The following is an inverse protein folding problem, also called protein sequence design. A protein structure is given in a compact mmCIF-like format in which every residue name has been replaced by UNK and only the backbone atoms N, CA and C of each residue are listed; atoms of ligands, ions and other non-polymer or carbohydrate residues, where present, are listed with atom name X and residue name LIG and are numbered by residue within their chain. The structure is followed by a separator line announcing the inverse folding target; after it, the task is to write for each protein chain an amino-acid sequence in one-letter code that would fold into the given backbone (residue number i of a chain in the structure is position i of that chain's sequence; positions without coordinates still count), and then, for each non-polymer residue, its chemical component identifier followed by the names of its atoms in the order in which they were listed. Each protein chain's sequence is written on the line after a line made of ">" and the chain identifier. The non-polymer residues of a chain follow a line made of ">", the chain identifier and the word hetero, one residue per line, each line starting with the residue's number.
data_IF_212123070646
#
_entry.id   IF_212123070646
#
_cell.length_a   1.000
_cell.length_b   1.000
_cell.length_c   1.000
_cell.angle_alpha   90.00
_cell.angle_beta   90.00
_cell.angle_gamma   90.00
#
_symmetry.space_group_name_H-M   'P 1'
#
loop_
_entity.id
_entity.type
_entity.pdbx_description
1 polymer ?
#
# COMPACT_ATOMS: atom_id res chain seq x y z
N UNK A 1 10.01 -14.26 5.01
CA UNK A 1 9.41 -14.11 6.31
C UNK A 1 9.45 -13.02 7.37
N UNK A 2 10.48 -13.10 8.50
CA UNK A 2 11.05 -12.03 8.97
C UNK A 2 11.67 -11.10 8.16
N UNK A 3 12.61 -11.44 7.19
CA UNK A 3 12.92 -10.31 6.66
C UNK A 3 12.29 -9.33 5.99
N UNK A 4 11.02 -10.33 5.14
CA UNK A 4 10.25 -9.27 4.48
C UNK A 4 9.50 -8.59 5.20
N UNK A 5 9.14 -8.63 6.54
CA UNK A 5 8.68 -7.41 7.62
C UNK A 5 9.56 -6.52 7.60
N UNK A 6 10.64 -6.75 7.76
CA UNK A 6 11.71 -5.58 8.33
C UNK A 6 11.95 -5.12 6.85
N UNK A 7 12.06 -5.31 5.66
CA UNK A 7 11.75 -4.85 4.68
C UNK A 7 10.90 -4.14 4.60
N UNK A 8 10.22 -4.08 4.44
CA UNK A 8 8.98 -4.00 4.08
C UNK A 8 8.31 -2.78 5.29
N UNK A 9 8.72 -3.00 6.34
CA UNK A 9 8.44 -1.60 7.35
C UNK A 9 9.70 -0.86 6.99
N UNK A 10 10.47 -1.15 6.81
CA UNK A 10 11.98 0.02 6.27
C UNK A 10 11.56 0.58 5.08
N UNK A 11 11.02 -0.31 4.00
CA UNK A 11 10.10 1.30 2.84
C UNK A 11 8.79 1.70 3.54
N UNK A 12 8.24 1.50 4.23
CA UNK A 12 6.94 2.48 4.76
C UNK A 12 7.56 3.48 5.57
N UNK A 13 9.08 3.30 6.34
CA UNK A 13 9.46 4.61 7.13
C UNK A 13 9.84 5.78 6.06
N UNK A 14 11.36 4.79 5.27
CA UNK A 14 11.30 6.14 3.78
C UNK A 14 10.32 6.27 3.37
N UNK A 15 8.93 5.66 2.82
CA UNK A 15 8.09 6.36 2.17
C UNK A 15 7.49 7.77 2.95
N UNK A 16 7.29 7.46 4.13
CA UNK A 16 6.70 8.71 4.89
C UNK A 16 7.85 9.93 5.28
N UNK A 17 8.82 10.08 4.42
CA UNK A 17 10.04 10.66 4.62
C UNK A 17 9.88 11.29 3.23
N UNK A 18 8.77 10.62 2.02
CA UNK A 18 9.00 11.24 0.90
C UNK A 18 9.56 10.29 0.18
N UNK A 19 10.24 9.20 0.39
CA UNK A 19 10.82 8.59 -1.03
C UNK A 19 10.06 7.18 -1.65
N UNK A 20 9.89 8.32 -3.30
CA UNK A 20 8.96 7.68 -3.69
C UNK A 20 9.48 6.00 -4.27
N UNK A 21 10.66 5.38 -4.99
CA UNK A 21 11.04 3.96 -4.55
C UNK A 21 10.88 3.19 -3.57
N UNK A 22 10.91 3.63 -2.08
CA UNK A 22 10.19 3.28 -0.87
C UNK A 22 9.13 2.92 -0.99
N UNK A 23 7.94 4.07 -1.71
CA UNK A 23 6.58 3.75 -1.52
C UNK A 23 6.08 2.85 -2.81
N UNK A 24 7.17 2.95 -3.84
CA UNK A 24 6.46 1.88 -4.89
C UNK A 24 7.20 0.16 -4.56
N UNK A 25 7.95 0.16 -3.51
CA UNK A 25 8.09 -1.12 -3.28
C UNK A 25 7.32 -1.65 -2.07
N UNK A 26 6.52 -0.93 -1.44
CA UNK A 26 5.11 -0.80 -0.56
C UNK A 26 3.89 -1.20 -1.22
N UNK A 27 4.30 -0.63 -2.39
CA UNK A 27 2.52 -0.77 -3.36
C UNK A 27 2.77 -2.18 -4.06
N UNK A 28 3.93 -2.41 -4.78
CA UNK A 28 4.23 -3.51 -5.42
C UNK A 28 3.89 -4.85 -4.09
N UNK A 29 4.60 -5.10 -3.03
CA UNK A 29 4.57 -5.48 -1.69
C UNK A 29 3.06 -6.10 -1.68
N UNK A 30 2.14 -4.81 -1.45
CA UNK A 30 0.85 -4.80 -0.88
C UNK A 30 -0.13 -4.86 -1.96
N UNK A 31 -0.06 -4.45 -2.94
CA UNK A 31 -1.32 -3.90 -3.72
C UNK A 31 -2.11 -5.59 -4.35
N UNK A 32 -1.35 -6.60 -4.29
CA UNK A 32 -2.34 -7.35 -5.36
C UNK A 32 -2.72 -8.40 -3.87
N UNK A 33 -2.56 -8.06 -2.65
CA UNK A 33 -3.43 -8.39 -1.48
C UNK A 33 -4.19 -7.96 -1.17
N UNK A 34 -4.18 -6.32 -0.72
CA UNK A 34 -5.44 -5.54 -1.16
C UNK A 34 -6.51 -5.78 -2.52
N UNK A 35 -5.62 -5.65 -3.33
CA UNK A 35 -6.59 -5.47 -4.71
C UNK A 35 -7.60 -7.20 -4.16
N UNK A 36 -6.40 -8.46 -4.22
CA UNK A 36 -7.66 -9.75 -3.70
C UNK A 36 -8.73 -9.05 -3.02
N UNK A 37 -7.87 -8.77 -1.40
CA UNK A 37 -9.47 -8.56 -0.21
C UNK A 37 -10.12 -7.59 -1.00
N UNK A 38 -10.51 -6.45 -1.95
CA UNK A 38 -11.13 -5.80 -2.11
C UNK A 38 -12.31 -6.39 -3.54
N UNK A 39 -11.62 -7.32 -4.15
CA UNK A 39 -12.63 -7.78 -5.03
C UNK A 39 -13.92 -8.84 -4.17
N UNK A 40 -13.51 -9.43 -3.12
CA UNK A 40 -14.15 -10.05 -1.82
C UNK A 40 -15.48 -8.74 -1.62
N UNK A 41 -15.04 -7.62 -1.34
CA UNK A 41 -16.08 -6.91 -0.63
C UNK A 41 -16.84 -6.07 -2.13
N UNK A 42 -16.25 -5.78 -2.81
CA UNK A 42 -17.10 -5.06 -4.19
C UNK A 42 -17.31 -5.79 -5.24
N UNK A 43 -16.53 -6.82 -5.63
CA UNK A 43 -16.79 -7.60 -6.60
C UNK A 43 -15.29 -7.49 -7.90
N UNK A 44 -15.74 -7.74 -9.13
CA UNK A 44 -14.52 -7.54 -10.08
C UNK A 44 -14.72 -6.29 -10.39
N UNK A 45 -16.00 -5.46 -11.55
CA UNK A 45 -15.80 -4.48 -11.77
C UNK A 45 -15.30 -3.28 -11.39
N UNK A 46 -15.83 -3.25 -10.35
CA UNK A 46 -15.42 -1.88 -9.28
C UNK A 46 -13.90 -1.83 -8.41
N UNK A 47 -13.40 -3.00 -8.41
CA UNK A 47 -12.44 -3.48 -7.43
C UNK A 47 -10.80 -2.60 -7.74
N UNK A 48 -11.10 -2.63 -8.75
CA UNK A 48 -9.58 -1.44 -9.79
C UNK A 48 -9.57 0.15 -9.19
N UNK A 49 -11.04 0.57 -9.63
CA UNK A 49 -11.41 1.70 -9.17
C UNK A 49 -11.19 2.28 -7.57
N UNK A 50 -11.84 1.27 -6.42
CA UNK A 50 -11.90 1.74 -5.30
C UNK A 50 -10.55 1.12 -4.57
N UNK A 51 -9.61 0.46 -5.41
CA UNK A 51 -8.35 -0.07 -5.15
C UNK A 51 -7.70 1.23 -4.94
N UNK A 52 -7.54 2.03 -6.63
CA UNK A 52 -6.88 3.23 -6.61
C UNK A 52 -7.42 4.50 -5.94
N UNK A 53 -8.40 4.36 -5.38
CA UNK A 53 -8.52 5.54 -4.68
C UNK A 53 -8.67 5.18 -2.82
N UNK A 54 -8.11 3.93 -2.78
CA UNK A 54 -7.94 3.85 -1.53
C UNK A 54 -6.42 3.88 -1.80
N UNK A 55 -5.51 3.41 -2.70
CA UNK A 55 -3.76 3.82 -3.06
C UNK A 55 -4.07 5.93 -2.83
N UNK A 56 -5.01 6.37 -3.24
CA UNK A 56 -4.63 7.71 -3.38
C UNK A 56 -4.40 8.37 -1.73
N UNK A 57 -5.89 7.85 -1.03
CA UNK A 57 -5.73 7.99 0.60
C UNK A 57 -4.99 7.66 1.16
N UNK A 58 -4.03 6.76 1.00
CA UNK A 58 -2.79 5.97 1.46
C UNK A 58 -1.70 6.89 1.42
N UNK A 59 -1.09 7.47 0.29
CA UNK A 59 -0.31 8.48 -0.11
C UNK A 59 -0.58 9.57 0.60
N UNK A 60 -1.55 9.98 0.77
CA UNK A 60 -2.12 11.28 0.99
C UNK A 60 -1.65 11.21 2.51
N UNK A 61 -1.95 10.60 3.30
CA UNK A 61 -1.94 9.92 4.79
C UNK A 61 -1.09 9.87 5.56
N UNK A 62 -0.17 9.55 4.51
CA UNK A 62 1.43 8.49 5.20
C UNK A 62 2.47 8.87 5.77
N UNK A 63 2.50 10.30 5.35
CA UNK A 63 3.33 11.30 5.79
C UNK A 63 2.95 11.49 7.17
N UNK A 64 1.68 11.26 7.69
CA UNK A 64 0.96 11.44 9.22
C UNK A 64 0.83 10.16 10.06
N UNK A 65 0.70 9.31 9.46
CA UNK A 65 1.07 7.74 9.47
C UNK A 65 1.76 7.97 10.70
N UNK A 66 1.74 7.12 12.14
CA UNK A 66 2.29 6.61 13.03
C UNK A 66 1.74 5.36 13.42
N UNK A 67 2.90 4.20 13.22
CA UNK A 67 2.53 2.92 13.50
C UNK A 67 3.62 2.60 14.89
#
# INVERSE_FOLDING_TARGET
>A
MLGDDAELTAAVLAAQDGDEDAFRAVYRAVHPRLLGYIRTLVGEPDAEDVASEAWLQIARDLDRFSG
#
